data_IF_666961631059
#
_entry.id   IF_666961631059
#
_cell.length_a   1.000
_cell.length_b   1.000
_cell.length_c   1.000
_cell.angle_alpha   90.00
_cell.angle_beta   90.00
_cell.angle_gamma   90.00
#
_symmetry.space_group_name_H-M   'P 1'
#
loop_
_entity.id
_entity.type
_entity.pdbx_description
1 polymer ?
#
# COMPACT_ATOMS: atom_id res chain seq x y z
N UNK A 1 -19.65 -1.67 -23.64
CA UNK A 1 -21.11 -0.73 -23.25
C UNK A 1 -21.13 -1.40 -21.60
N UNK A 2 -21.24 -0.54 -20.43
CA UNK A 2 -20.80 -0.58 -19.04
C UNK A 2 -22.41 -1.54 -18.99
N UNK A 3 -22.62 -2.84 -17.75
CA UNK A 3 -23.64 -3.34 -17.49
C UNK A 3 -23.28 -3.14 -15.58
N UNK A 4 -24.71 -3.01 -15.14
CA UNK A 4 -24.37 -3.46 -13.69
C UNK A 4 -23.82 -4.80 -13.23
N UNK A 5 -23.82 -4.87 -12.03
CA UNK A 5 -22.79 -6.09 -11.11
C UNK A 5 -23.19 -7.29 -11.83
N UNK A 6 -22.67 -8.65 -12.52
CA UNK A 6 -22.88 -9.24 -12.54
C UNK A 6 -23.62 -10.63 -11.43
N UNK A 7 -24.52 -10.61 -11.65
CA UNK A 7 -25.33 -11.82 -10.35
C UNK A 7 -25.01 -13.07 -10.34
N UNK A 8 -25.64 -13.59 -11.14
CA UNK A 8 -24.86 -15.01 -11.36
C UNK A 8 -24.65 -15.54 -13.49
N UNK A 9 -24.36 -16.67 -13.45
CA UNK A 9 -23.79 -17.32 -14.78
C UNK A 9 -25.17 -18.44 -14.39
N UNK A 10 -25.48 -18.50 -16.17
CA UNK A 10 -26.85 -19.37 -16.48
C UNK A 10 -26.25 -19.85 -18.09
N UNK A 11 -25.40 -21.11 -17.95
CA UNK A 11 -24.84 -21.52 -19.22
C UNK A 11 -23.71 -20.94 -19.81
N UNK A 12 -23.97 -20.55 -20.92
CA UNK A 12 -23.39 -19.20 -21.74
C UNK A 12 -23.93 -18.21 -21.20
N UNK A 13 -25.44 -17.48 -20.55
CA UNK A 13 -25.71 -16.65 -20.39
C UNK A 13 -25.12 -15.45 -18.77
N UNK A 14 -24.99 -14.57 -18.48
CA UNK A 14 -24.84 -13.86 -17.67
C UNK A 14 -25.81 -13.19 -17.37
N UNK A 15 -26.18 -13.10 -16.26
CA UNK A 15 -28.04 -12.82 -15.76
C UNK A 15 -26.67 -11.07 -14.84
N UNK A 16 -27.23 -9.88 -15.06
CA UNK A 16 -26.99 -9.06 -14.04
C UNK A 16 -27.83 -8.65 -12.81
N UNK A 17 -27.40 -7.99 -12.06
CA UNK A 17 -28.36 -7.48 -11.38
C UNK A 17 -29.52 -6.77 -11.45
N UNK A 18 -29.92 -5.99 -12.64
CA UNK A 18 -31.10 -5.21 -13.05
C UNK A 18 -32.03 -6.48 -13.55
N UNK A 19 -31.63 -8.14 -13.27
CA UNK A 19 -32.22 -8.79 -14.34
C UNK A 19 -32.10 -9.14 -15.70
N UNK A 20 -31.39 -7.82 -16.30
CA UNK A 20 -31.14 -7.78 -17.91
C UNK A 20 -30.07 -9.47 -18.22
N UNK A 21 -29.72 -10.15 -19.47
CA UNK A 21 -29.19 -11.34 -19.89
C UNK A 21 -28.31 -11.00 -21.23
N UNK A 22 -27.21 -11.35 -21.30
CA UNK A 22 -26.50 -11.71 -22.34
C UNK A 22 -25.76 -12.82 -22.33
N UNK A 23 -26.14 -13.16 -23.77
CA UNK A 23 -25.11 -14.26 -24.10
C UNK A 23 -23.70 -13.67 -24.42
N UNK A 24 -22.59 -14.73 -24.02
CA UNK A 24 -21.03 -13.88 -23.50
C UNK A 24 -20.05 -14.99 -23.49
N UNK A 25 -19.26 -15.08 -25.08
CA UNK A 25 -18.45 -16.69 -25.01
C UNK A 25 -17.38 -16.45 -24.32
N UNK A 26 -16.53 -15.45 -23.68
CA UNK A 26 -15.61 -15.14 -22.63
C UNK A 26 -15.66 -14.15 -21.56
N UNK A 27 -15.56 -14.62 -20.10
CA UNK A 27 -15.29 -13.43 -19.07
C UNK A 27 -13.85 -13.53 -18.41
N UNK A 28 -13.28 -12.43 -18.46
CA UNK A 28 -12.07 -11.96 -18.41
C UNK A 28 -12.10 -11.72 -16.80
N UNK A 29 -11.59 -12.12 -15.64
CA UNK A 29 -12.15 -11.82 -14.28
C UNK A 29 -10.79 -10.63 -13.72
N UNK A 30 -10.91 -9.41 -14.07
CA UNK A 30 -9.96 -8.48 -13.61
C UNK A 30 -10.41 -7.45 -12.58
N UNK A 31 -10.54 -8.44 -11.09
CA UNK A 31 -11.30 -8.10 -10.10
C UNK A 31 -10.32 -7.24 -9.43
N UNK A 32 -9.12 -7.31 -9.40
CA UNK A 32 -8.04 -7.53 -8.21
C UNK A 32 -7.73 -8.32 -7.33
N UNK A 33 -7.12 -8.47 -6.39
CA UNK A 33 -6.39 -8.74 -5.40
C UNK A 33 -7.44 -8.67 -3.83
N UNK A 34 -7.20 -9.18 -2.98
CA UNK A 34 -7.63 -8.93 -1.66
C UNK A 34 -6.17 -9.43 -0.88
N UNK A 35 -5.92 -8.15 -0.04
CA UNK A 35 -5.03 -8.44 0.66
C UNK A 35 -5.08 -9.38 2.12
N UNK A 36 -4.58 -10.31 2.03
CA UNK A 36 -4.51 -11.63 3.60
C UNK A 36 -2.71 -11.61 3.65
N UNK A 37 -2.95 -11.17 4.94
CA UNK A 37 -1.28 -12.21 5.47
C UNK A 37 -1.62 -13.06 6.56
N UNK A 38 -1.97 -14.06 6.54
CA UNK A 38 -2.41 -15.06 7.43
C UNK A 38 -1.77 -15.08 8.93
N UNK A 39 -0.33 -15.62 8.09
CA UNK A 39 0.58 -15.64 9.13
C UNK A 39 0.88 -14.58 10.31
N UNK A 40 0.46 -13.24 9.93
CA UNK A 40 0.80 -12.06 11.03
C UNK A 40 -0.74 -12.27 12.35
N UNK A 41 0.15 -11.68 13.16
CA UNK A 41 -1.48 -11.53 14.17
C UNK A 41 -2.37 -10.72 13.53
N UNK A 42 -3.71 -10.39 13.71
CA UNK A 42 -4.68 -9.63 13.54
C UNK A 42 -4.42 -8.05 13.35
N UNK A 43 -3.84 -8.10 15.05
CA UNK A 43 -3.32 -6.61 15.34
C UNK A 43 -2.10 -6.06 14.50
N UNK A 44 -1.68 -6.95 13.67
CA UNK A 44 -0.04 -6.45 12.92
C UNK A 44 0.06 -4.92 12.41
N UNK A 45 -1.10 -4.36 12.29
CA UNK A 45 -1.71 -2.71 11.74
C UNK A 45 -2.93 -2.45 12.13
N UNK A 46 -3.51 -1.29 12.05
CA UNK A 46 -5.01 -0.63 12.19
C UNK A 46 -5.31 -0.90 10.36
N UNK A 47 -6.32 -1.18 10.37
CA UNK A 47 -7.19 -1.27 9.12
C UNK A 47 -8.04 0.43 8.82
N UNK A 48 -6.76 0.93 7.80
CA UNK A 48 -7.65 2.45 7.21
C UNK A 48 -8.05 2.26 5.54
N UNK A 49 -9.41 1.55 5.64
CA UNK A 49 -10.27 1.78 4.22
C UNK A 49 -9.62 0.43 3.63
N UNK A 50 -9.53 -0.68 4.29
CA UNK A 50 -8.97 -1.61 3.24
C UNK A 50 -7.69 -2.42 3.32
N UNK A 51 -6.65 -1.47 3.78
CA UNK A 51 -5.53 -1.46 4.20
C UNK A 51 -4.67 -1.09 5.36
N UNK A 52 -3.47 -1.39 5.52
CA UNK A 52 -2.36 -1.55 6.48
C UNK A 52 -1.97 -0.16 6.36
N UNK A 53 -2.63 0.67 8.13
CA UNK A 53 -1.93 2.13 8.15
C UNK A 53 -0.17 1.52 8.45
N UNK A 54 0.88 1.93 7.69
CA UNK A 54 2.05 1.71 7.70
C UNK A 54 2.54 3.24 7.29
N UNK A 55 3.44 3.28 8.15
CA UNK A 55 4.18 4.51 8.19
C UNK A 55 5.11 4.16 7.02
N UNK A 56 5.17 5.56 5.79
CA UNK A 56 5.95 5.57 4.85
C UNK A 56 5.37 4.24 3.77
N UNK A 57 4.16 3.43 4.44
CA UNK A 57 3.69 2.73 3.24
C UNK A 57 4.80 1.54 3.36
N UNK A 58 5.45 1.59 4.90
CA UNK A 58 6.87 0.60 5.39
C UNK A 58 6.34 -0.54 6.19
N UNK A 59 6.56 0.60 7.05
CA UNK A 59 7.00 0.38 8.99
C UNK A 59 5.69 0.39 9.51
N UNK A 60 5.11 -1.28 10.46
CA UNK A 60 4.25 -1.34 11.22
C UNK A 60 4.45 0.23 12.19
N UNK A 61 3.29 0.41 12.96
CA UNK A 61 3.13 1.62 13.57
C UNK A 61 3.11 0.88 14.99
N UNK A 62 2.94 -0.18 15.21
CA UNK A 62 2.66 -1.15 16.21
C UNK A 62 3.68 -1.75 16.79
N UNK A 63 4.24 -2.66 15.63
CA UNK A 63 5.52 -3.61 15.87
C UNK A 63 6.63 -2.86 15.38
N UNK A 64 7.88 -2.73 15.90
CA UNK A 64 9.12 -1.87 15.94
C UNK A 64 9.76 -2.60 14.92
N UNK A 65 9.80 -4.42 14.89
CA UNK A 65 10.26 -5.40 13.93
C UNK A 65 9.66 -5.85 12.66
N UNK A 66 8.63 -5.13 12.25
CA UNK A 66 7.59 -5.62 11.20
C UNK A 66 7.69 -4.41 10.07
N UNK A 67 8.07 -4.86 8.94
CA UNK A 67 8.34 -4.04 7.94
C UNK A 67 7.82 -4.68 6.62
N UNK A 68 7.37 -4.30 5.46
CA UNK A 68 6.94 -5.16 4.09
C UNK A 68 7.35 -3.85 3.54
N UNK A 69 7.40 -4.64 1.95
CA UNK A 69 7.48 -4.04 0.79
C UNK A 69 6.61 -4.26 -0.40
N UNK A 70 6.07 -3.16 -0.88
CA UNK A 70 5.38 -3.77 -1.62
C UNK A 70 3.65 -2.80 -1.45
N UNK A 71 3.05 -2.51 -0.08
CA UNK A 71 2.11 -1.66 -0.06
C UNK A 71 2.12 -0.39 -0.27
N UNK A 72 2.70 0.18 -1.64
CA UNK A 72 2.67 1.13 -2.03
C UNK A 72 1.94 1.09 -3.47
N UNK A 73 0.71 2.00 -3.65
CA UNK A 73 0.76 1.87 -5.35
C UNK A 73 1.03 3.37 -5.91
N UNK A 74 1.30 3.32 -6.88
CA UNK A 74 1.21 4.39 -7.81
C UNK A 74 0.95 4.23 -9.12
N UNK A 75 0.21 5.45 -9.74
CA UNK A 75 -0.14 5.80 -11.18
C UNK A 75 0.54 5.09 -11.99
N UNK A 76 2.17 4.89 -11.98
CA UNK A 76 3.22 4.23 -12.69
C UNK A 76 4.09 3.16 -12.20
N UNK A 77 4.91 2.64 -12.44
CA UNK A 77 5.30 1.31 -12.18
C UNK A 77 6.45 1.38 -10.91
N UNK A 78 6.47 0.89 -9.88
CA UNK A 78 6.74 1.10 -8.56
C UNK A 78 8.06 0.37 -8.19
N UNK A 79 8.76 -0.31 -8.98
CA UNK A 79 10.04 -0.96 -9.12
C UNK A 79 11.13 -0.72 -8.39
N UNK A 80 11.32 0.57 -9.38
CA UNK A 80 12.78 1.76 -8.56
C UNK A 80 12.29 2.10 -7.33
N UNK A 81 10.77 1.92 -6.93
CA UNK A 81 10.83 2.85 -5.34
C UNK A 81 11.31 1.47 -4.26
N UNK A 82 11.13 0.24 -4.75
CA UNK A 82 11.58 -0.62 -3.89
C UNK A 82 13.23 -0.85 -3.39
N UNK A 83 13.82 0.03 -4.16
CA UNK A 83 15.08 -0.04 -3.87
C UNK A 83 15.22 1.02 -2.34
N UNK A 84 14.41 1.66 -2.75
CA UNK A 84 15.07 3.00 -1.66
C UNK A 84 14.35 2.53 -0.58
N UNK A 85 13.58 1.64 -0.91
CA UNK A 85 12.13 0.94 0.59
C UNK A 85 13.28 0.48 1.28
N UNK A 86 14.02 -0.50 0.53
CA UNK A 86 14.56 -2.21 1.02
C UNK A 86 16.04 -1.45 1.72
N UNK A 87 16.42 -0.35 1.04
CA UNK A 87 17.42 0.44 1.80
C UNK A 87 16.92 0.60 3.63
N UNK A 88 15.88 1.54 3.63
CA UNK A 88 15.42 1.73 4.78
C UNK A 88 15.01 0.83 5.59
N UNK A 89 14.34 -0.24 5.25
CA UNK A 89 14.42 -1.60 5.87
C UNK A 89 15.53 -2.06 6.68
N UNK A 90 16.93 -2.14 5.49
CA UNK A 90 17.80 -2.91 5.93
C UNK A 90 18.69 -2.32 7.32
N UNK A 91 18.35 -0.74 6.77
CA UNK A 91 19.16 -0.03 8.22
C UNK A 91 18.16 -0.01 9.25
N UNK A 92 17.21 -0.18 9.78
CA UNK A 92 16.35 -0.36 10.65
C UNK A 92 16.79 -1.79 11.31
N UNK A 93 16.75 -3.14 10.02
CA UNK A 93 17.06 -4.30 10.36
C UNK A 93 18.13 -4.49 11.39
N UNK A 94 18.94 -3.59 10.80
CA UNK A 94 21.24 -3.92 10.87
C UNK A 94 20.97 -3.13 12.20
N UNK A 95 20.06 -2.19 12.87
CA UNK A 95 20.50 -1.01 13.75
C UNK A 95 20.40 -1.82 15.30
N UNK A 96 20.84 -1.23 16.23
CA UNK A 96 21.04 -2.26 17.67
C UNK A 96 19.70 -1.03 18.03
N UNK A 97 19.22 -1.18 19.20
CA UNK A 97 17.74 -0.95 19.98
C UNK A 97 18.59 0.70 20.09
N UNK A 98 20.03 0.92 20.89
CA UNK A 98 20.94 2.05 21.08
C UNK A 98 20.49 3.12 20.08
N UNK A 99 20.71 2.64 19.11
CA UNK A 99 21.24 3.73 17.79
C UNK A 99 20.60 4.54 17.87
N UNK A 100 21.00 6.02 17.68
CA UNK A 100 19.96 7.20 17.08
C UNK A 100 19.19 6.74 16.15
N UNK A 101 19.26 5.82 15.11
CA UNK A 101 18.39 5.90 13.94
C UNK A 101 17.05 4.85 14.42
N UNK A 102 17.38 3.68 15.15
CA UNK A 102 16.19 3.29 15.95
C UNK A 102 15.40 4.02 16.71
N UNK A 103 15.90 5.15 17.81
CA UNK A 103 14.76 5.68 18.22
C UNK A 103 14.70 6.85 17.45
N UNK A 104 14.96 7.24 16.80
CA UNK A 104 14.80 8.90 15.71
C UNK A 104 13.12 7.86 14.87
N UNK A 105 13.69 6.77 14.28
CA UNK A 105 12.64 5.95 13.42
C UNK A 105 11.38 5.59 14.23
N UNK A 106 11.52 5.18 15.69
CA UNK A 106 10.63 4.79 16.49
C UNK A 106 9.56 6.21 17.06
N UNK A 107 9.96 7.18 16.93
CA UNK A 107 9.62 8.73 17.37
C UNK A 107 8.59 9.13 16.01
N UNK A 108 9.05 8.70 14.82
CA UNK A 108 8.41 9.45 13.43
C UNK A 108 7.63 8.24 13.08
N UNK A 109 7.32 6.82 13.73
CA UNK A 109 6.40 6.31 12.87
C UNK A 109 5.49 6.54 13.91
N UNK A 110 5.00 7.38 15.37
CA UNK A 110 4.44 7.57 15.85
C UNK A 110 3.91 9.08 15.71
N UNK A 111 4.56 9.89 15.63
CA UNK A 111 4.45 11.38 15.78
C UNK A 111 4.30 11.66 14.59
N UNK A 112 4.30 11.17 13.22
CA UNK A 112 4.52 11.81 11.34
C UNK A 112 4.58 10.98 10.43
N UNK A 113 2.72 11.67 9.90
CA UNK A 113 2.24 10.98 8.72
C UNK A 113 2.26 11.84 7.77
N UNK A 114 3.88 11.72 7.03
CA UNK A 114 3.87 12.91 5.68
C UNK A 114 2.91 12.49 4.82
N UNK A 115 2.87 14.02 4.07
CA UNK A 115 1.63 13.46 2.94
C UNK A 115 2.75 13.12 1.56
N UNK A 116 1.89 12.21 1.60
CA UNK A 116 2.23 11.39 0.22
C UNK A 116 1.87 11.40 -1.29
N UNK A 117 0.99 12.31 -0.81
CA UNK A 117 -0.44 12.66 -2.26
C UNK A 117 -0.07 13.82 -3.48
N UNK A 118 1.07 14.65 -2.34
CA UNK A 118 1.43 16.22 -3.08
C UNK A 118 0.45 17.20 -3.29
N UNK A 119 -0.84 16.70 -2.21
CA UNK A 119 -1.45 17.59 -2.69
C UNK A 119 -2.85 17.12 -3.80
N UNK A 120 -2.49 16.04 -4.69
CA UNK A 120 -3.18 15.25 -5.29
C UNK A 120 -4.54 14.63 -4.80
N UNK A 121 -5.33 15.59 -5.42
CA UNK A 121 -7.08 14.51 -5.06
C UNK A 121 -7.33 13.02 -5.77
N UNK A 122 -7.04 12.16 -5.49
CA UNK A 122 -7.38 10.96 -6.57
C UNK A 122 -8.63 10.45 -6.08
N UNK A 123 -9.48 9.62 -7.17
CA UNK A 123 -10.73 9.64 -7.30
C UNK A 123 -11.29 8.48 -6.20
N UNK A 124 -12.40 9.09 -5.53
CA UNK A 124 -12.38 8.24 -4.17
C UNK A 124 -13.11 6.96 -4.61
N UNK A 125 -12.55 6.02 -5.30
CA UNK A 125 -12.30 3.95 -5.17
C UNK A 125 -11.68 3.43 -4.09
N UNK A 126 -12.34 2.70 -3.61
CA UNK A 126 -10.94 1.57 -3.18
C UNK A 126 -9.78 1.52 -3.51
N UNK A 127 -10.19 1.26 -4.82
CA UNK A 127 -8.94 0.78 -5.33
C UNK A 127 -7.62 2.52 -5.73
N UNK A 128 -8.07 3.81 -5.65
CA UNK A 128 -7.19 4.89 -5.93
C UNK A 128 -7.00 5.62 -4.51
N UNK A 129 -7.46 5.16 -3.63
CA UNK A 129 -8.11 5.79 -2.20
C UNK A 129 -6.29 5.61 -1.59
N UNK A 130 -5.76 4.94 -1.83
CA UNK A 130 -4.18 4.62 -1.36
C UNK A 130 -2.99 5.01 -2.47
N UNK A 131 -3.45 5.84 -3.68
CA UNK A 131 -2.59 6.12 -4.19
C UNK A 131 -1.69 7.42 -3.91
N UNK A 132 -0.40 6.95 -4.01
CA UNK A 132 0.67 8.37 -3.68
C UNK A 132 1.20 8.72 -4.78
N UNK A 133 1.98 10.19 -4.90
CA UNK A 133 2.70 10.84 -5.93
C UNK A 133 4.15 9.98 -5.76
N UNK A 134 4.34 9.62 -7.19
CA UNK A 134 5.91 8.78 -6.97
C UNK A 134 7.20 9.95 -6.40
N UNK A 135 7.37 11.21 -7.10
CA UNK A 135 7.90 11.75 -6.69
C UNK A 135 8.34 12.44 -5.67
N UNK A 136 6.98 12.58 -4.93
CA UNK A 136 6.79 12.88 -3.89
C UNK A 136 7.17 12.04 -2.78
N UNK A 137 6.89 10.64 -3.00
CA UNK A 137 7.23 9.69 -1.79
C UNK A 137 8.56 9.44 -1.96
N UNK A 138 9.63 9.46 -3.24
CA UNK A 138 10.97 9.62 -3.45
C UNK A 138 11.41 10.41 -2.85
N UNK A 139 10.96 12.08 -2.75
CA UNK A 139 11.30 12.61 -1.83
C UNK A 139 11.34 12.52 -0.36
N UNK A 140 10.32 12.25 0.05
CA UNK A 140 10.22 11.99 1.54
C UNK A 140 11.15 10.96 2.19
N UNK A 141 10.52 9.84 1.40
CA UNK A 141 12.06 8.60 1.59
C UNK A 141 13.50 8.72 1.76
N UNK A 142 13.70 9.72 0.47
CA UNK A 142 15.72 10.64 0.51
C UNK A 142 15.40 11.20 2.06
N UNK A 143 14.07 12.43 2.34
CA UNK A 143 14.26 13.27 3.36
C UNK A 143 14.27 12.39 4.51
N UNK A 144 13.94 11.35 5.16
CA UNK A 144 14.24 10.20 5.99
C UNK A 144 15.03 9.52 6.31
N UNK A 145 15.67 9.30 5.31
CA UNK A 145 17.00 8.29 4.77
C UNK A 145 18.01 9.54 5.45
N UNK A 146 18.32 10.76 5.06
CA UNK A 146 19.07 11.52 5.50
C UNK A 146 18.89 12.13 6.72
N UNK A 147 17.50 12.44 7.56
CA UNK A 147 17.45 12.58 8.87
C UNK A 147 18.00 11.49 9.51
N UNK A 148 17.97 10.24 9.31
CA UNK A 148 18.15 9.15 9.58
C UNK A 148 19.75 8.52 9.90
N UNK A 149 20.36 9.52 8.84
CA UNK A 149 21.85 8.94 8.74
C UNK A 149 22.38 7.83 7.56
N UNK A 150 21.03 7.51 7.06
CA UNK A 150 21.20 6.41 6.17
C UNK A 150 22.11 6.97 4.67
N UNK A 151 22.95 6.38 4.21
CA UNK A 151 23.45 6.92 3.07
C UNK A 151 22.79 6.65 1.96
N UNK A 152 22.90 7.51 0.79
CA UNK A 152 22.06 7.24 -0.39
C UNK A 152 22.86 7.20 -1.60
#
# INVERSE_FOLDING_TARGET
IPKPGIERFEGDEVVFTDGSREQIDLVIAATGYQHASPFLPEDAWEDKGGRPDLYLRIFSKRYNNLAVLGFVEFASAAYASFDEMAELIVADATATKETSLARKLAEKKQHHDPDLKAGHRYIATPRHANYVDVDRYLKVLGQVKRELGVAS
#
